data_IF_804877188557
#
_entry.id   IF_804877188557
#
_cell.length_a   1.000
_cell.length_b   1.000
_cell.length_c   1.000
_cell.angle_alpha   90.00
_cell.angle_beta   90.00
_cell.angle_gamma   90.00
#
_symmetry.space_group_name_H-M   'P 1'
#
loop_
_entity.id
_entity.type
_entity.pdbx_description
1 polymer ?
#
# COMPACT_ATOMS: atom_id res chain seq x y z
N UNK A 1 -15.99 9.19 -35.29
CA UNK A 1 -17.47 8.07 -34.55
C UNK A 1 -17.92 6.95 -35.21
N UNK A 2 -16.92 5.92 -35.24
CA UNK A 2 -16.87 5.09 -35.58
C UNK A 2 -17.73 4.25 -34.92
N UNK A 3 -18.86 3.64 -35.76
CA UNK A 3 -20.09 2.61 -35.40
C UNK A 3 -19.41 1.33 -35.76
N UNK A 4 -19.35 0.01 -34.59
CA UNK A 4 -18.92 -1.29 -35.36
C UNK A 4 -20.25 -2.31 -34.10
N UNK A 5 -20.58 -3.38 -35.12
CA UNK A 5 -21.23 -4.23 -35.05
C UNK A 5 -20.86 -5.02 -34.19
N UNK A 6 -21.68 -5.49 -33.65
CA UNK A 6 -20.92 -6.60 -32.02
C UNK A 6 -21.48 -7.87 -32.25
N UNK A 7 -21.36 -8.87 -32.89
CA UNK A 7 -21.60 -10.32 -33.19
C UNK A 7 -21.40 -11.12 -31.71
N UNK A 8 -22.56 -12.18 -31.27
CA UNK A 8 -22.62 -12.70 -30.04
C UNK A 8 -22.92 -14.18 -30.35
N UNK A 9 -22.26 -14.94 -30.71
CA UNK A 9 -22.63 -16.29 -30.83
C UNK A 9 -21.91 -17.28 -29.80
N UNK A 10 -22.69 -16.77 -28.57
CA UNK A 10 -22.45 -17.84 -27.22
C UNK A 10 -23.37 -18.72 -27.08
N UNK A 11 -23.55 -19.90 -26.58
CA UNK A 11 -24.68 -21.07 -26.16
C UNK A 11 -24.13 -21.17 -25.40
N UNK A 12 -24.92 -20.57 -23.90
CA UNK A 12 -24.72 -20.64 -22.45
C UNK A 12 -24.79 -20.07 -21.12
N UNK A 13 -25.25 -19.98 -19.90
CA UNK A 13 -25.32 -18.79 -18.83
C UNK A 13 -24.79 -17.55 -18.85
N UNK A 14 -25.43 -16.71 -19.36
CA UNK A 14 -25.70 -14.88 -19.24
C UNK A 14 -26.09 -14.55 -18.11
N UNK A 15 -25.49 -13.57 -17.45
CA UNK A 15 -25.69 -12.41 -16.58
C UNK A 15 -26.43 -10.93 -17.50
N UNK A 16 -27.46 -10.85 -17.55
CA UNK A 16 -27.91 -9.94 -18.00
C UNK A 16 -28.04 -9.20 -17.02
N UNK A 17 -27.36 -7.60 -17.68
CA UNK A 17 -27.40 -6.37 -17.34
C UNK A 17 -28.40 -5.33 -18.25
N UNK A 18 -28.87 -4.22 -17.11
CA UNK A 18 -29.65 -3.18 -17.69
C UNK A 18 -28.97 -2.12 -18.84
N UNK A 19 -28.72 -2.06 -19.70
CA UNK A 19 -28.34 -0.78 -20.77
C UNK A 19 -28.46 0.05 -20.29
N UNK A 20 -29.82 0.49 -19.17
CA UNK A 20 -29.52 1.60 -18.74
C UNK A 20 -28.33 1.60 -17.61
N UNK A 21 -27.94 0.76 -17.16
CA UNK A 21 -26.87 0.61 -16.22
C UNK A 21 -25.40 1.10 -16.86
N UNK A 22 -25.19 0.02 -18.00
CA UNK A 22 -24.02 0.28 -18.76
C UNK A 22 -23.54 1.78 -19.19
N UNK A 23 -24.98 2.49 -19.40
CA UNK A 23 -24.83 3.82 -20.12
C UNK A 23 -24.51 5.36 -18.92
N UNK A 24 -25.39 4.70 -17.57
CA UNK A 24 -25.60 5.88 -16.78
C UNK A 24 -24.49 5.73 -15.78
N UNK A 25 -24.21 4.56 -15.07
CA UNK A 25 -23.82 4.12 -14.12
C UNK A 25 -22.72 3.23 -13.87
N UNK A 26 -22.48 2.93 -14.66
CA UNK A 26 -21.26 1.71 -15.24
C UNK A 26 -19.97 2.95 -15.51
N UNK A 27 -20.07 3.91 -16.32
CA UNK A 27 -19.24 5.17 -16.94
C UNK A 27 -18.39 6.18 -15.71
N UNK A 28 -19.16 6.14 -14.43
CA UNK A 28 -19.39 7.08 -13.38
C UNK A 28 -18.38 6.26 -12.57
N UNK A 29 -18.37 4.84 -12.26
CA UNK A 29 -18.13 4.04 -11.08
C UNK A 29 -16.57 3.66 -11.24
N UNK A 30 -16.20 2.94 -10.62
CA UNK A 30 -14.43 2.75 -10.32
C UNK A 30 -14.65 1.37 -10.73
N UNK A 31 -13.87 0.80 -11.71
CA UNK A 31 -14.03 -0.75 -12.31
C UNK A 31 -13.75 -1.73 -11.32
N UNK A 32 -13.22 -1.62 -10.59
CA UNK A 32 -13.38 -2.43 -9.65
C UNK A 32 -14.80 -2.62 -8.63
N UNK A 33 -15.34 -1.59 -8.41
CA UNK A 33 -17.08 -1.59 -7.95
C UNK A 33 -17.72 -1.87 -9.24
N UNK A 34 -17.56 -2.05 -10.37
CA UNK A 34 -18.53 -2.09 -11.30
C UNK A 34 -18.30 -4.01 -11.54
N UNK A 35 -17.15 -4.54 -11.56
CA UNK A 35 -16.66 -5.95 -11.04
C UNK A 35 -17.70 -6.58 -10.46
N UNK A 36 -17.55 -5.64 -9.19
CA UNK A 36 -17.86 -6.63 -7.53
C UNK A 36 -19.78 -6.22 -8.37
N UNK A 37 -20.33 -5.68 -8.49
CA UNK A 37 -21.59 -5.28 -9.08
C UNK A 37 -21.98 -6.33 -10.12
N UNK A 38 -21.48 -6.41 -11.50
CA UNK A 38 -21.31 -7.88 -12.31
C UNK A 38 -21.19 -9.15 -11.47
N UNK A 39 -20.40 -9.20 -10.42
CA UNK A 39 -20.15 -10.75 -10.22
C UNK A 39 -21.45 -11.09 -8.96
N UNK A 40 -22.05 -9.73 -8.38
CA UNK A 40 -23.03 -9.87 -7.25
C UNK A 40 -24.24 -10.27 -8.14
N UNK A 41 -24.67 -9.70 -9.74
CA UNK A 41 -25.51 -9.78 -10.10
C UNK A 41 -25.41 -11.22 -10.93
N UNK A 42 -24.63 -11.93 -11.00
CA UNK A 42 -24.39 -13.35 -11.51
C UNK A 42 -24.61 -14.17 -10.25
N UNK A 43 -24.32 -13.68 -9.46
CA UNK A 43 -24.47 -14.76 -7.92
C UNK A 43 -26.01 -14.60 -7.31
N UNK A 44 -26.38 -13.54 -8.19
CA UNK A 44 -28.02 -13.19 -7.89
C UNK A 44 -28.87 -13.93 -8.65
N UNK A 45 -28.42 -14.08 -9.89
CA UNK A 45 -29.20 -15.33 -10.79
C UNK A 45 -28.69 -16.58 -10.56
N UNK A 46 -27.74 -17.20 -9.72
CA UNK A 46 -27.78 -18.32 -9.53
C UNK A 46 -28.37 -18.58 -7.97
N UNK A 47 -29.36 -18.97 -8.19
CA UNK A 47 -30.28 -19.22 -7.15
C UNK A 47 -29.68 -19.43 -5.82
N UNK A 48 -29.87 -19.21 -4.70
CA UNK A 48 -30.02 -20.02 -3.29
C UNK A 48 -28.10 -19.37 -2.27
N UNK A 49 -27.14 -18.95 -2.84
CA UNK A 49 -26.13 -18.99 -2.66
C UNK A 49 -26.28 -18.00 -1.09
N UNK A 50 -25.49 -17.88 0.03
CA UNK A 50 -25.14 -17.61 1.09
C UNK A 50 -23.92 -16.97 0.79
N UNK A 51 -23.58 -15.16 0.47
CA UNK A 51 -23.07 -14.78 0.16
C UNK A 51 -21.55 -14.47 1.01
N UNK A 52 -20.55 -14.50 1.29
CA UNK A 52 -19.52 -13.88 2.63
C UNK A 52 -17.94 -13.12 1.44
N UNK A 53 -18.29 -11.81 2.39
CA UNK A 53 -17.43 -11.28 1.91
C UNK A 53 -16.08 -11.10 1.29
N UNK A 54 -15.45 -12.40 2.40
CA UNK A 54 -14.24 -12.80 2.45
C UNK A 54 -14.15 -13.30 1.04
N UNK A 55 -15.05 -14.32 0.44
CA UNK A 55 -15.17 -14.67 -1.02
C UNK A 55 -14.96 -13.92 -1.88
N UNK A 56 -15.63 -13.26 -1.92
CA UNK A 56 -15.88 -11.97 -2.63
C UNK A 56 -14.11 -10.62 -2.83
N UNK A 57 -13.83 -10.67 -1.82
CA UNK A 57 -12.54 -9.96 -1.48
C UNK A 57 -11.45 -10.65 -2.14
N UNK A 58 -11.80 -12.00 -1.99
CA UNK A 58 -10.29 -13.25 -2.85
C UNK A 58 -10.04 -13.42 -3.78
N UNK A 59 -11.68 -13.59 -4.74
CA UNK A 59 -12.02 -13.40 -5.77
C UNK A 59 -11.08 -11.81 -6.47
N UNK A 60 -11.78 -11.11 -6.42
CA UNK A 60 -11.14 -9.80 -6.49
C UNK A 60 -9.78 -9.21 -6.22
N UNK A 61 -9.15 -10.18 -5.48
CA UNK A 61 -8.34 -9.62 -4.84
C UNK A 61 -7.49 -8.23 -3.86
N UNK A 62 -8.90 -7.88 -3.63
CA UNK A 62 -9.17 -7.00 -2.73
C UNK A 62 -9.18 -6.86 -1.23
N UNK A 63 -9.56 -6.55 -0.49
CA UNK A 63 -9.94 -6.36 1.03
C UNK A 63 -11.50 -6.49 1.57
N UNK A 64 -12.05 -6.79 2.22
CA UNK A 64 -13.25 -6.73 2.46
C UNK A 64 -14.29 -5.81 2.66
N UNK A 65 -13.00 -4.59 3.10
CA UNK A 65 -13.19 -3.35 2.98
C UNK A 65 -13.52 -2.94 1.97
N UNK A 66 -12.95 -3.34 1.10
CA UNK A 66 -13.22 -2.26 -0.60
C UNK A 66 -14.25 -2.75 -0.83
N UNK A 67 -14.90 -4.24 -0.59
CA UNK A 67 -15.74 -4.84 -1.24
C UNK A 67 -16.85 -3.92 -0.33
N UNK A 68 -17.01 -4.03 1.10
CA UNK A 68 -18.10 -3.05 1.81
C UNK A 68 -18.28 -1.54 1.33
N UNK A 69 -17.08 -0.73 0.71
CA UNK A 69 -17.03 0.61 -0.51
C UNK A 69 -17.75 0.51 -1.53
N UNK A 70 -17.79 -1.08 -2.28
CA UNK A 70 -18.20 -0.66 -3.20
C UNK A 70 -19.71 -0.71 -3.13
N UNK A 71 -20.55 -1.72 -2.16
CA UNK A 71 -21.23 -1.74 -1.80
C UNK A 71 -22.61 -0.66 -1.33
N UNK A 72 -21.58 0.33 -0.47
CA UNK A 72 -22.28 1.62 0.18
C UNK A 72 -22.19 2.08 -0.75
N UNK A 73 -20.91 2.36 -1.86
CA UNK A 73 -21.40 3.39 -3.27
C UNK A 73 -22.49 2.97 -3.86
N UNK A 74 -22.78 1.87 -4.17
CA UNK A 74 -23.92 1.15 -4.78
C UNK A 74 -25.38 1.71 -4.39
N UNK A 75 -25.55 1.75 -3.26
CA UNK A 75 -26.53 2.14 -2.37
C UNK A 75 -26.48 3.24 -2.36
N UNK A 76 -25.84 4.53 -2.21
CA UNK A 76 -25.88 5.87 -2.24
C UNK A 76 -26.26 6.21 -3.88
N UNK A 77 -25.80 5.49 -4.98
CA UNK A 77 -26.14 5.67 -6.22
C UNK A 77 -28.09 4.72 -6.52
N UNK A 78 -28.26 4.44 -5.41
CA UNK A 78 -29.74 4.08 -5.54
C UNK A 78 -29.43 2.43 -6.56
N UNK A 79 -28.63 1.94 -6.63
CA UNK A 79 -28.63 0.62 -8.15
C UNK A 79 -28.99 -0.83 -7.00
N UNK A 80 -28.39 -0.51 -6.00
CA UNK A 80 -28.19 -1.40 -4.66
C UNK A 80 -29.16 -0.97 -3.71
N UNK A 81 -30.06 -2.49 -2.75
CA UNK A 81 -30.55 -1.98 -1.33
C UNK A 81 -29.50 -2.72 -0.32
N UNK A 82 -28.71 -2.38 0.79
CA UNK A 82 -28.48 -2.69 1.82
C UNK A 82 -29.10 -2.83 2.89
N UNK A 83 -28.89 -3.52 3.12
CA UNK A 83 -28.84 -3.50 4.60
C UNK A 83 -28.07 -4.20 5.58
N UNK A 84 -27.72 -3.65 6.90
CA UNK A 84 -26.76 -3.75 7.58
C UNK A 84 -27.11 -4.57 8.91
N UNK A 85 -26.56 -5.22 9.70
CA UNK A 85 -26.97 -5.61 10.81
C UNK A 85 -26.45 -4.68 12.08
N UNK A 86 -26.49 -4.55 13.28
CA UNK A 86 -26.10 -3.47 14.42
C UNK A 86 -24.65 -3.76 14.48
N UNK A 87 -24.23 -4.86 14.38
CA UNK A 87 -22.99 -5.05 14.11
C UNK A 87 -21.87 -5.14 12.86
N UNK A 88 -22.44 -4.35 11.81
CA UNK A 88 -22.25 -3.76 10.91
C UNK A 88 -21.93 -5.02 9.66
N UNK A 89 -21.95 -6.26 9.75
CA UNK A 89 -22.92 -7.36 8.91
C UNK A 89 -23.97 -7.05 7.72
N UNK A 90 -23.18 -7.14 7.09
CA UNK A 90 -24.07 -7.29 5.60
C UNK A 90 -25.15 -8.32 5.86
N UNK A 91 -26.78 -8.11 5.94
CA UNK A 91 -27.87 -9.10 6.59
C UNK A 91 -28.30 -9.57 4.97
N UNK A 92 -28.66 -8.23 3.97
CA UNK A 92 -30.05 -8.61 2.57
C UNK A 92 -28.93 -7.59 2.02
N UNK A 93 -29.31 -7.66 0.74
CA UNK A 93 -28.46 -7.63 -0.53
C UNK A 93 -29.53 -7.62 -1.39
N UNK A 94 -30.56 -6.58 -1.80
CA UNK A 94 -31.39 -6.55 -2.95
C UNK A 94 -31.02 -5.26 -4.49
N UNK A 95 -30.72 -6.41 -5.54
CA UNK A 95 -30.40 -5.48 -6.83
C UNK A 95 -31.62 -5.08 -7.68
N UNK A 96 -31.61 -3.50 -7.92
CA UNK A 96 -32.91 -2.76 -7.75
C UNK A 96 -33.39 -2.56 -9.19
N UNK A 97 -34.29 -3.47 -9.93
CA UNK A 97 -34.98 -3.18 -11.20
C UNK A 97 -34.65 -1.69 -11.66
N UNK A 98 -33.42 -1.63 -12.91
CA UNK A 98 -33.51 0.02 -13.34
C UNK A 98 -34.15 -0.18 -14.85
N UNK A 99 -35.68 -0.12 -14.26
CA UNK A 99 -36.33 -0.08 -15.31
C UNK A 99 -36.60 1.66 -15.81
N UNK A 100 -36.55 2.24 -17.07
CA UNK A 100 -36.17 3.39 -17.31
C UNK A 100 -37.15 4.19 -18.04
N UNK A 101 -38.84 4.02 -16.54
CA UNK A 101 -39.77 4.42 -16.28
C UNK A 101 -40.44 4.93 -15.11
N UNK A 102 -39.45 5.65 -14.36
CA UNK A 102 -39.72 6.47 -13.50
C UNK A 102 -38.12 7.00 -12.70
N UNK A 103 -39.01 8.63 -12.64
CA UNK A 103 -38.03 9.64 -11.59
C UNK A 103 -37.27 9.32 -11.31
N UNK A 104 -36.06 8.39 -11.34
CA UNK A 104 -34.52 8.83 -10.20
C UNK A 104 -33.71 9.75 -10.52
N UNK A 105 -33.92 10.70 -9.97
CA UNK A 105 -32.82 12.36 -10.29
C UNK A 105 -31.40 11.81 -10.37
N UNK A 106 -30.53 11.90 -11.31
CA UNK A 106 -29.37 11.59 -11.59
C UNK A 106 -28.48 12.05 -9.98
N UNK A 107 -27.42 10.98 -9.65
CA UNK A 107 -27.12 11.07 -7.89
C UNK A 107 -26.26 12.26 -7.82
N UNK A 108 -26.49 13.47 -7.28
CA UNK A 108 -25.24 14.27 -7.26
C UNK A 108 -24.26 13.53 -6.21
N UNK A 109 -23.54 13.59 -6.99
CA UNK A 109 -21.76 12.86 -6.58
C UNK A 109 -21.65 12.97 -4.99
N UNK A 110 -21.53 11.61 -4.45
CA UNK A 110 -21.08 12.06 -3.61
C UNK A 110 -19.55 11.91 -3.00
N UNK A 111 -19.40 13.63 -2.51
CA UNK A 111 -17.95 13.58 -1.86
C UNK A 111 -17.46 12.19 -1.05
N UNK A 112 -16.32 11.37 -1.98
CA UNK A 112 -15.67 10.94 -1.19
C UNK A 112 -15.47 11.36 0.25
N UNK A 113 -15.25 10.62 1.59
CA UNK A 113 -14.96 10.88 2.76
C UNK A 113 -13.71 10.94 2.87
N UNK A 114 -12.83 12.26 2.89
CA UNK A 114 -12.07 12.75 3.48
C UNK A 114 -12.37 12.17 5.24
N UNK A 115 -10.81 11.62 5.36
CA UNK A 115 -10.28 11.20 7.01
C UNK A 115 -10.56 12.60 7.46
N UNK A 116 -11.38 13.02 8.27
CA UNK A 116 -10.95 14.03 9.46
C UNK A 116 -10.34 12.95 10.82
N UNK A 117 -9.30 13.50 10.93
CA UNK A 117 -8.38 12.98 12.29
C UNK A 117 -8.80 14.14 12.84
N UNK A 118 -8.63 13.68 14.56
CA UNK A 118 -9.06 14.39 15.77
C UNK A 118 -8.54 15.63 15.97
N UNK A 119 -9.64 17.01 16.47
CA UNK A 119 -8.41 18.19 17.01
C UNK A 119 -9.44 18.98 17.45
N UNK A 120 -8.70 18.80 19.07
CA UNK A 120 -9.17 18.88 20.08
C UNK A 120 -9.19 20.79 19.88
N UNK A 121 -10.77 21.19 21.29
CA UNK A 121 -10.84 22.92 21.40
C UNK A 121 -9.96 23.45 21.77
N UNK A 122 -9.32 24.72 21.48
CA UNK A 122 -9.21 25.70 22.38
C UNK A 122 -9.65 26.75 21.46
N UNK A 123 -10.80 28.20 22.46
CA UNK A 123 -10.72 29.28 21.55
C UNK A 123 -9.92 30.20 21.71
N UNK A 124 -10.04 30.97 20.36
CA UNK A 124 -9.90 32.48 20.30
C UNK A 124 -8.70 33.30 21.89
N UNK A 125 -8.36 34.72 20.67
CA UNK A 125 -8.30 35.48 21.64
C UNK A 125 -7.08 36.65 20.43
N UNK A 126 -7.54 37.51 19.86
CA UNK A 126 -7.17 38.69 18.78
C UNK A 126 -5.94 39.64 18.98
N UNK A 127 -4.45 39.64 18.54
CA UNK A 127 -4.39 40.93 18.17
C UNK A 127 -2.77 40.84 17.17
N UNK A 128 -3.01 41.90 16.32
CA UNK A 128 -1.96 42.32 15.57
C UNK A 128 -0.45 41.99 15.55
N UNK A 129 0.34 41.89 14.29
CA UNK A 129 1.09 42.38 14.13
C UNK A 129 2.38 42.03 13.21
N UNK A 130 2.79 42.77 11.89
CA UNK A 130 3.70 42.53 10.43
C UNK A 130 4.79 40.98 10.56
N UNK A 131 4.47 41.07 9.51
CA UNK A 131 5.30 39.83 8.44
C UNK A 131 6.51 39.14 8.59
N UNK A 132 5.91 38.10 8.20
CA UNK A 132 7.24 37.27 7.41
C UNK A 132 6.53 36.39 6.30
N UNK A 133 7.11 35.97 5.54
CA UNK A 133 6.82 35.07 3.98
C UNK A 133 6.94 33.16 4.83
N UNK A 134 6.00 32.83 4.55
CA UNK A 134 6.60 31.04 4.21
C UNK A 134 4.69 30.41 3.70
N UNK A 135 5.29 29.57 2.47
CA UNK A 135 3.74 29.75 1.80
C UNK A 135 3.14 28.49 2.05
N UNK A 136 1.92 28.38 1.63
CA UNK A 136 0.70 27.59 1.42
C UNK A 136 0.51 26.99 0.43
N UNK A 137 -0.10 26.09 -0.10
CA UNK A 137 0.33 25.11 -1.55
C UNK A 137 -0.68 26.81 -2.90
N UNK A 138 -0.03 26.86 -3.58
CA UNK A 138 -0.33 27.69 -4.39
C UNK A 138 -1.25 26.70 -5.36
N UNK A 139 -2.60 27.13 -5.52
CA UNK A 139 -3.30 26.43 -7.10
C UNK A 139 -2.59 27.67 -8.04
N UNK A 140 -2.66 27.33 -9.04
CA UNK A 140 -2.35 28.75 -10.14
C UNK A 140 -3.11 28.98 -10.65
N UNK A 141 -3.41 30.49 -10.36
CA UNK A 141 -3.90 31.35 -10.73
C UNK A 141 -5.06 31.18 -12.53
N UNK A 142 -6.02 31.17 -12.61
CA UNK A 142 -6.73 30.82 -13.90
C UNK A 142 -6.18 31.86 -14.61
N UNK A 143 -5.74 32.66 -15.16
CA UNK A 143 -5.36 34.01 -16.17
C UNK A 143 -3.26 33.27 -16.29
N UNK A 144 -3.13 32.61 -15.66
CA UNK A 144 -0.97 32.04 -15.51
C UNK A 144 -1.66 30.72 -16.46
N UNK A 145 -2.70 29.70 -15.70
CA UNK A 145 -3.09 28.86 -16.56
C UNK A 145 -3.59 28.92 -18.23
N UNK A 146 -3.88 29.68 -18.41
CA UNK A 146 -4.23 30.18 -20.31
C UNK A 146 -2.91 30.88 -20.86
N UNK A 147 -2.26 31.08 -20.15
CA UNK A 147 -1.15 32.27 -20.42
C UNK A 147 0.05 30.79 -20.89
N UNK A 148 0.15 30.18 -19.90
CA UNK A 148 1.04 28.64 -20.18
C UNK A 148 0.40 27.99 -20.82
N UNK A 149 -0.89 27.31 -20.89
CA UNK A 149 -1.03 26.52 -21.94
C UNK A 149 -1.40 26.61 -23.66
N UNK A 150 -0.85 28.16 -23.74
CA UNK A 150 -0.50 28.41 -24.83
C UNK A 150 0.53 28.42 -25.08
N UNK A 151 1.82 28.26 -24.71
CA UNK A 151 3.41 27.45 -24.99
C UNK A 151 3.23 26.44 -25.87
N UNK A 152 4.30 26.26 -27.00
CA UNK A 152 4.41 25.01 -27.76
C UNK A 152 4.96 23.97 -26.93
N UNK A 153 6.19 24.41 -25.58
CA UNK A 153 6.36 23.40 -25.06
C UNK A 153 5.78 22.47 -23.91
N UNK A 154 4.55 23.52 -23.72
CA UNK A 154 3.67 22.77 -22.37
C UNK A 154 2.59 22.49 -23.24
N UNK A 155 2.22 22.43 -24.88
CA UNK A 155 1.00 21.67 -25.34
C UNK A 155 1.95 20.76 -25.19
N UNK A 156 3.18 20.51 -25.97
CA UNK A 156 3.95 19.22 -26.28
C UNK A 156 3.65 18.70 -24.85
N UNK A 157 4.40 19.04 -23.90
CA UNK A 157 4.00 18.31 -22.41
C UNK A 157 2.35 17.67 -21.87
N UNK A 158 1.64 18.39 -22.23
CA UNK A 158 0.27 17.75 -21.94
C UNK A 158 0.08 17.15 -23.17
N UNK A 159 0.23 17.07 -24.30
CA UNK A 159 -0.52 15.74 -25.08
C UNK A 159 0.61 14.23 -24.68
N UNK A 160 2.00 15.16 -24.37
CA UNK A 160 2.55 13.57 -24.23
C UNK A 160 2.26 12.82 -23.25
N UNK A 161 1.56 13.48 -22.05
CA UNK A 161 1.12 13.02 -20.55
C UNK A 161 -0.09 12.71 -20.86
N UNK A 162 -1.19 12.82 -21.78
CA UNK A 162 -2.76 12.10 -22.62
C UNK A 162 -1.77 10.83 -23.22
N UNK A 163 -0.87 10.71 -23.46
CA UNK A 163 -0.38 9.42 -24.18
C UNK A 163 -0.09 8.22 -23.43
N UNK A 164 0.66 8.71 -22.20
CA UNK A 164 1.19 7.90 -21.10
C UNK A 164 0.55 7.53 -20.23
N UNK A 165 -0.74 8.26 -19.78
CA UNK A 165 -2.07 8.18 -18.92
C UNK A 165 -3.21 7.75 -19.60
N UNK A 166 -3.13 7.70 -20.71
CA UNK A 166 -4.00 7.03 -21.90
C UNK A 166 -5.38 7.83 -21.98
N UNK A 167 -5.63 8.97 -21.45
CA UNK A 167 -7.05 9.62 -21.19
C UNK A 167 -6.69 11.46 -21.07
N UNK A 168 -7.72 11.91 -21.55
CA UNK A 168 -7.79 13.26 -21.74
C UNK A 168 -7.18 13.98 -20.39
N UNK A 169 -6.43 15.05 -20.35
CA UNK A 169 -6.08 15.41 -18.72
C UNK A 169 -7.40 16.36 -18.35
N UNK A 170 -7.84 15.86 -17.06
CA UNK A 170 -8.82 17.33 -16.40
C UNK A 170 -8.09 18.62 -16.06
N UNK A 171 -8.79 19.44 -15.83
CA UNK A 171 -8.42 21.01 -15.86
C UNK A 171 -7.16 20.66 -14.52
N UNK A 172 -7.84 19.88 -13.09
CA UNK A 172 -6.98 19.52 -12.04
C UNK A 172 -5.36 19.34 -12.16
N UNK A 173 -5.75 18.21 -13.47
CA UNK A 173 -4.14 17.58 -14.11
C UNK A 173 -3.55 18.65 -14.68
N UNK A 174 -3.86 18.90 -15.62
CA UNK A 174 -3.63 20.55 -16.54
C UNK A 174 -2.79 21.12 -15.58
N UNK A 175 -3.51 21.66 -14.07
CA UNK A 175 -2.92 22.49 -13.59
C UNK A 175 -1.13 22.04 -12.40
N UNK A 176 -1.58 20.27 -12.30
CA UNK A 176 -0.49 20.28 -11.86
C UNK A 176 0.56 19.89 -12.94
N UNK A 177 0.37 19.85 -13.81
CA UNK A 177 1.46 19.56 -14.53
C UNK A 177 1.87 21.10 -15.30
N UNK A 178 1.45 22.33 -14.87
CA UNK A 178 1.62 23.38 -14.98
C UNK A 178 2.30 23.92 -13.75
N UNK A 179 2.27 23.11 -12.75
CA UNK A 179 2.70 23.55 -11.45
C UNK A 179 4.29 22.51 -11.58
N UNK A 180 4.44 22.00 -11.81
CA UNK A 180 5.51 21.11 -11.94
C UNK A 180 6.69 22.02 -12.98
N UNK A 181 5.78 22.41 -13.67
CA UNK A 181 6.75 23.38 -15.18
C UNK A 181 6.93 24.99 -14.62
N UNK A 182 6.56 25.24 -14.19
CA UNK A 182 6.32 26.72 -13.44
C UNK A 182 7.10 27.19 -12.00
N UNK A 183 6.99 25.85 -10.88
CA UNK A 183 6.99 26.48 -9.56
C UNK A 183 7.94 25.04 -8.82
N UNK A 184 8.05 24.30 -9.68
CA UNK A 184 9.15 23.07 -9.68
C UNK A 184 10.37 23.42 -10.78
N UNK A 185 10.06 24.57 -11.63
CA UNK A 185 11.11 24.68 -12.80
C UNK A 185 11.83 23.28 -13.39
N UNK A 186 10.70 21.90 -13.67
CA UNK A 186 10.68 20.73 -14.19
C UNK A 186 11.14 21.07 -15.75
N UNK A 187 11.97 20.66 -16.19
CA UNK A 187 12.36 20.77 -17.69
C UNK A 187 11.11 19.70 -18.53
N UNK A 188 10.77 20.20 -19.99
CA UNK A 188 9.87 18.84 -20.68
C UNK A 188 10.29 17.66 -20.47
N UNK A 189 11.47 17.29 -21.01
CA UNK A 189 12.16 16.15 -21.03
C UNK A 189 12.23 15.29 -19.38
N UNK A 190 12.17 15.97 -18.11
CA UNK A 190 12.12 15.39 -16.81
C UNK A 190 10.95 15.23 -16.82
N UNK A 191 9.72 15.64 -16.83
CA UNK A 191 8.51 15.82 -16.96
C UNK A 191 7.93 14.49 -17.61
N UNK A 192 8.47 13.97 -18.57
CA UNK A 192 8.33 13.11 -19.47
C UNK A 192 8.70 12.03 -18.92
N UNK A 193 9.84 11.69 -18.47
CA UNK A 193 10.48 11.06 -17.77
C UNK A 193 10.24 10.55 -16.59
N UNK A 194 9.37 11.42 -16.14
CA UNK A 194 8.31 11.20 -14.34
C UNK A 194 7.25 10.58 -14.12
N UNK A 195 6.70 11.15 -15.69
CA UNK A 195 5.25 10.79 -16.34
C UNK A 195 5.50 8.90 -16.54
N UNK A 196 6.52 8.58 -17.70
CA UNK A 196 6.95 8.08 -17.74
C UNK A 196 7.10 6.23 -16.38
N UNK A 197 8.11 6.93 -16.00
CA UNK A 197 8.55 6.53 -14.45
C UNK A 197 7.59 5.87 -13.82
N UNK A 198 6.62 7.04 -13.17
CA UNK A 198 5.03 6.62 -12.27
C UNK A 198 3.78 5.53 -13.69
N UNK A 199 4.04 5.58 -14.46
CA UNK A 199 3.33 4.63 -15.29
C UNK A 199 3.89 3.33 -15.64
N UNK A 200 5.32 3.25 -15.41
CA UNK A 200 6.07 1.77 -15.56
C UNK A 200 5.98 1.23 -14.40
N UNK A 201 5.40 1.82 -12.90
CA UNK A 201 5.59 1.73 -11.73
C UNK A 201 4.47 1.15 -11.56
N UNK A 202 3.28 1.28 -12.69
CA UNK A 202 1.68 0.70 -12.32
C UNK A 202 0.52 1.69 -11.89
N UNK A 203 1.55 3.27 -11.68
CA UNK A 203 0.75 3.93 -10.94
C UNK A 203 0.28 5.70 -12.40
N UNK A 204 -0.85 5.72 -12.84
CA UNK A 204 -1.58 6.49 -13.41
C UNK A 204 -1.99 7.61 -13.00
N UNK A 205 -1.97 7.35 -11.63
CA UNK A 205 -2.68 8.81 -10.32
C UNK A 205 -1.79 10.45 -10.56
N UNK A 206 -2.66 11.18 -10.84
CA UNK A 206 -1.82 12.18 -10.85
C UNK A 206 -1.43 12.91 -9.56
N UNK A 207 -1.95 12.36 -8.56
CA UNK A 207 -1.62 12.43 -6.90
C UNK A 207 -0.35 11.96 -6.57
N UNK A 208 -0.19 10.70 -7.07
CA UNK A 208 0.97 10.13 -7.03
C UNK A 208 2.27 10.81 -7.63
N UNK A 209 1.91 11.14 -9.13
CA UNK A 209 3.00 11.85 -9.93
C UNK A 209 2.95 13.22 -9.59
N UNK A 210 2.33 13.78 -8.58
CA UNK A 210 2.48 14.38 -7.51
C UNK A 210 3.71 14.78 -6.57
N UNK A 211 3.52 13.59 -5.77
CA UNK A 211 4.19 13.53 -4.93
C UNK A 211 5.39 12.44 -5.34
N UNK A 212 5.53 11.92 -6.38
CA UNK A 212 6.90 11.53 -6.84
C UNK A 212 7.96 13.23 -7.49
N UNK A 213 7.08 13.92 -7.75
CA UNK A 213 7.74 15.34 -8.31
C UNK A 213 8.33 16.13 -7.40
N UNK A 214 7.60 16.19 -6.20
CA UNK A 214 7.75 16.77 -4.51
C UNK A 214 9.00 16.41 -4.09
N UNK A 215 9.09 14.70 -4.30
CA UNK A 215 10.42 14.77 -3.68
C UNK A 215 11.36 14.64 -4.79
N UNK A 216 11.54 14.28 -5.96
CA UNK A 216 12.42 14.89 -6.67
C UNK A 216 12.96 16.57 -6.57
N UNK A 217 11.91 17.07 -6.55
CA UNK A 217 12.24 18.81 -6.05
C UNK A 217 12.68 18.64 -4.89
N UNK A 218 12.59 18.10 -3.84
CA UNK A 218 13.10 17.82 -2.70
C UNK A 218 15.29 17.31 -2.46
N UNK A 219 15.01 16.56 -3.27
CA UNK A 219 16.24 15.96 -3.60
C UNK A 219 16.92 16.81 -5.00
N UNK A 220 16.61 18.27 -5.39
CA UNK A 220 17.22 18.74 -6.47
C UNK A 220 17.21 18.18 -7.65
N UNK A 221 16.59 17.35 -7.99
CA UNK A 221 16.80 16.51 -9.12
C UNK A 221 16.11 17.45 -10.05
N UNK A 222 17.10 18.17 -11.39
CA UNK A 222 16.46 18.79 -12.33
C UNK A 222 16.93 18.45 -13.67
N UNK A 223 17.52 17.22 -13.55
CA UNK A 223 17.74 16.39 -15.40
C UNK A 223 17.29 14.95 -14.80
N UNK A 224 17.23 14.98 -16.11
CA UNK A 224 16.86 13.27 -16.26
C UNK A 224 17.79 12.18 -16.48
N UNK A 225 19.22 12.46 -16.28
CA UNK A 225 20.10 11.68 -15.55
C UNK A 225 20.00 11.58 -13.98
N UNK A 226 20.03 12.76 -13.26
CA UNK A 226 20.33 12.74 -12.03
C UNK A 226 18.52 11.88 -11.69
N UNK A 227 17.48 11.90 -11.84
CA UNK A 227 16.13 11.10 -11.88
C UNK A 227 16.47 9.60 -12.38
N UNK A 228 17.33 9.31 -13.32
CA UNK A 228 17.94 7.87 -13.65
C UNK A 228 18.84 6.95 -12.91
N UNK A 229 19.61 8.14 -11.92
CA UNK A 229 20.57 7.55 -11.39
C UNK A 229 20.04 7.01 -9.70
N UNK A 230 19.13 8.48 -9.29
CA UNK A 230 18.67 8.07 -8.04
C UNK A 230 17.33 7.02 -8.16
N UNK A 231 16.57 6.79 -9.10
CA UNK A 231 15.40 5.53 -9.32
C UNK A 231 16.67 4.45 -9.52
N UNK A 232 18.12 4.27 -10.14
CA UNK A 232 18.77 3.31 -10.45
C UNK A 232 19.48 2.40 -9.21
N UNK A 233 19.87 4.02 -8.07
CA UNK A 233 20.39 3.65 -6.84
C UNK A 233 19.37 3.10 -5.98
N UNK A 234 18.24 3.34 -5.97
CA UNK A 234 16.92 2.74 -5.08
C UNK A 234 16.60 1.43 -5.86
N UNK A 235 16.74 1.22 -6.99
CA UNK A 235 16.61 -0.41 -6.87
C UNK A 235 17.92 -1.58 -7.13
N UNK A 236 19.20 -0.72 -7.33
CA UNK A 236 20.39 -1.42 -6.84
C UNK A 236 20.05 -2.08 -5.31
N UNK A 237 20.12 -1.12 -4.25
CA UNK A 237 19.35 -1.06 -3.19
C UNK A 237 18.11 -2.15 -2.90
N UNK A 238 17.39 -1.93 -3.24
CA UNK A 238 15.95 -3.33 -3.31
C UNK A 238 16.69 -4.59 -3.53
N UNK A 239 17.67 -4.73 -4.70
CA UNK A 239 17.93 -5.71 -5.27
C UNK A 239 19.23 -6.39 -4.67
N UNK A 240 20.40 -5.57 -3.85
CA UNK A 240 21.04 -5.73 -2.33
C UNK A 240 20.36 -7.12 -1.31
N UNK A 241 19.26 -5.97 -0.77
CA UNK A 241 18.29 -6.59 0.39
C UNK A 241 17.55 -7.86 -0.04
N UNK A 242 17.10 -8.07 -1.21
CA UNK A 242 16.48 -9.29 -1.69
C UNK A 242 17.82 -10.44 -1.48
N UNK A 243 18.84 -9.65 -2.30
CA UNK A 243 19.76 -10.71 -2.14
C UNK A 243 20.66 -11.32 -0.81
N UNK A 244 20.41 -10.52 -0.01
CA UNK A 244 20.76 -10.64 1.34
C UNK A 244 19.46 -11.67 1.88
N UNK A 245 18.54 -11.46 1.35
CA UNK A 245 17.42 -12.40 1.80
C UNK A 245 17.67 -14.10 0.94
N UNK A 246 18.14 -13.79 0.19
CA UNK A 246 18.64 -15.00 -0.35
C UNK A 246 17.71 -15.17 -1.65
N UNK A 247 16.74 -14.07 -1.68
CA UNK A 247 15.60 -13.74 -3.13
C UNK A 247 16.45 -13.90 -4.12
N UNK A 248 16.36 -14.07 -5.35
CA UNK A 248 16.95 -14.19 -6.34
C UNK A 248 15.74 -13.40 -7.75
N UNK A 249 16.42 -12.96 -8.98
CA UNK A 249 15.60 -13.07 -10.43
C UNK A 249 14.13 -12.60 -9.90
N UNK A 250 13.43 -12.03 -9.58
CA UNK A 250 12.54 -11.10 -9.75
C UNK A 250 12.48 -9.53 -8.68
N UNK A 251 11.35 -9.06 -9.56
CA UNK A 251 11.43 -7.71 -8.58
C UNK A 251 10.49 -7.70 -7.39
N UNK A 252 10.84 -6.56 -6.47
CA UNK A 252 10.12 -6.85 -4.88
C UNK A 252 8.61 -6.52 -4.95
N UNK A 253 8.07 -6.87 -4.36
CA UNK A 253 6.57 -6.47 -4.20
C UNK A 253 6.44 -5.32 -3.37
N UNK A 254 5.57 -4.56 -3.28
CA UNK A 254 5.21 -3.26 -3.18
C UNK A 254 5.09 -3.58 -1.07
N UNK A 255 4.88 -4.12 -1.05
CA UNK A 255 4.68 -4.62 0.70
C UNK A 255 6.62 -4.52 1.66
N UNK A 256 6.99 -5.56 0.13
CA UNK A 256 8.88 -5.26 0.54
C UNK A 256 9.27 -4.46 -0.10
N UNK A 257 8.65 -3.24 -0.88
CA UNK A 257 9.27 -2.20 -1.21
C UNK A 257 8.65 -1.21 0.16
N UNK A 258 8.02 -1.65 1.17
CA UNK A 258 7.74 -0.05 1.66
C UNK A 258 8.28 -0.71 3.05
N UNK A 259 8.91 -2.11 3.23
CA UNK A 259 9.82 -2.22 4.22
C UNK A 259 11.31 -1.73 3.93
N UNK A 260 11.52 -2.33 2.69
CA UNK A 260 12.92 -2.03 2.40
C UNK A 260 12.99 0.16 2.39
N UNK A 261 11.91 0.51 2.05
CA UNK A 261 11.88 1.47 2.20
C UNK A 261 12.38 2.51 3.41
N UNK A 262 11.10 2.25 4.61
CA UNK A 262 11.44 2.19 6.04
C UNK A 262 12.66 2.05 6.61
N UNK A 263 13.50 0.90 6.19
CA UNK A 263 14.70 1.05 6.82
C UNK A 263 15.32 2.00 6.35
N UNK A 264 15.71 1.84 4.59
CA UNK A 264 16.58 3.10 4.17
C UNK A 264 16.40 4.37 4.47
N UNK A 265 15.19 4.73 4.44
CA UNK A 265 14.69 6.48 4.60
C UNK A 265 14.77 6.59 6.50
N UNK A 266 13.47 6.38 6.64
CA UNK A 266 13.04 6.45 7.80
C UNK A 266 13.97 6.06 8.89
N UNK A 267 14.66 4.85 8.96
CA UNK A 267 15.29 4.60 9.77
C UNK A 267 16.97 4.81 9.68
N UNK A 268 17.92 5.44 8.28
CA UNK A 268 18.90 5.49 7.64
C UNK A 268 19.73 4.59 7.87
N UNK A 269 19.13 3.55 8.06
CA UNK A 269 20.39 2.51 7.98
C UNK A 269 20.83 2.00 6.68
N UNK A 270 22.54 2.01 6.88
CA UNK A 270 23.26 1.51 5.55
C UNK A 270 22.92 -0.19 5.16
N UNK A 271 23.37 -0.42 4.19
CA UNK A 271 22.73 -1.59 3.41
C UNK A 271 23.70 -2.60 3.93
N UNK A 272 24.54 -2.48 4.84
CA UNK A 272 25.57 -3.71 5.63
C UNK A 272 24.39 -3.69 6.99
N UNK A 273 23.84 -3.31 7.63
CA UNK A 273 23.93 -3.19 8.38
C UNK A 273 21.93 -3.98 7.98
N UNK A 274 21.03 -3.79 7.02
CA UNK A 274 19.91 -4.02 6.82
C UNK A 274 20.24 -5.24 6.04
N UNK A 275 21.76 -6.01 5.59
CA UNK A 275 21.77 -6.95 5.25
C UNK A 275 22.44 -8.32 6.64
N UNK A 276 23.06 -7.20 7.27
CA UNK A 276 22.70 -8.14 8.81
C UNK A 276 21.34 -8.61 9.51
N UNK A 277 20.55 -8.11 9.09
CA UNK A 277 19.30 -8.31 10.08
C UNK A 277 18.74 -9.43 9.04
N UNK A 278 18.30 -9.29 7.40
CA UNK A 278 17.80 -10.40 6.85
C UNK A 278 18.63 -11.50 7.17
N UNK A 279 20.08 -11.67 6.97
CA UNK A 279 21.19 -12.93 6.89
C UNK A 279 20.37 -13.14 8.95
N UNK A 280 19.99 -12.62 9.60
CA UNK A 280 20.12 -12.95 11.05
C UNK A 280 18.38 -13.63 10.54
N UNK A 281 17.71 -13.21 10.17
CA UNK A 281 16.29 -13.61 9.83
C UNK A 281 15.87 -14.63 9.38
N UNK A 282 17.60 -14.87 8.10
CA UNK A 282 16.73 -16.48 7.39
C UNK A 282 17.63 -17.14 8.05
N UNK A 283 18.27 -16.89 9.07
CA UNK A 283 18.93 -18.16 10.02
C UNK A 283 17.88 -18.27 11.26
N UNK A 284 17.41 -17.37 11.36
CA UNK A 284 16.30 -17.74 12.74
C UNK A 284 14.63 -18.47 12.30
N UNK A 285 14.03 -17.71 11.04
CA UNK A 285 13.05 -18.38 10.45
C UNK A 285 13.11 -19.52 9.30
N UNK A 286 14.43 -19.73 8.84
CA UNK A 286 14.94 -20.51 7.97
C UNK A 286 14.03 -19.76 6.55
N UNK A 287 13.29 -18.77 6.26
CA UNK A 287 12.94 -18.14 5.21
C UNK A 287 13.08 -17.02 4.91
N UNK A 288 12.84 -16.07 4.03
CA UNK A 288 12.98 -14.73 3.95
C UNK A 288 11.05 -13.96 4.70
N UNK A 289 11.57 -13.50 5.42
CA UNK A 289 10.63 -12.61 6.63
C UNK A 289 10.64 -11.11 6.75
N UNK A 290 9.97 -10.48 5.87
CA UNK A 290 10.56 -8.67 6.22
C UNK A 290 9.96 -8.27 7.79
N UNK A 291 8.78 -8.87 8.29
CA UNK A 291 8.45 -8.52 9.33
C UNK A 291 9.27 -9.03 10.25
N UNK A 292 10.11 -9.73 10.35
CA UNK A 292 10.94 -10.48 11.25
C UNK A 292 11.98 -9.14 11.27
N UNK A 293 12.29 -9.25 10.18
CA UNK A 293 13.56 -8.73 9.63
C UNK A 293 13.45 -7.20 10.39
N UNK A 294 12.36 -6.48 9.73
CA UNK A 294 11.58 -5.42 10.76
C UNK A 294 11.76 -5.02 12.25
N UNK A 295 11.43 -5.91 12.66
CA UNK A 295 11.98 -6.05 14.43
C UNK A 295 13.36 -6.32 14.77
N UNK A 296 14.11 -6.71 14.26
CA UNK A 296 15.32 -6.49 14.66
C UNK A 296 15.55 -5.04 14.34
N UNK A 297 15.42 -4.77 13.33
CA UNK A 297 16.17 -3.01 12.66
C UNK A 297 15.22 -2.12 13.37
N UNK A 298 14.03 -2.07 13.96
CA UNK A 298 13.66 -1.32 14.61
C UNK A 298 13.95 -1.68 16.25
N UNK A 299 14.58 -2.66 16.54
CA UNK A 299 15.44 -2.81 18.16
C UNK A 299 16.86 -2.35 18.09
N UNK A 300 17.76 -2.40 17.20
CA UNK A 300 18.66 -1.97 16.75
C UNK A 300 18.45 -0.30 16.75
N UNK A 301 17.28 0.52 16.21
CA UNK A 301 17.17 1.90 15.85
C UNK A 301 16.97 2.49 17.30
N UNK A 302 16.53 1.36 18.35
CA UNK A 302 16.06 2.20 19.17
C UNK A 302 17.27 2.01 20.17
N UNK A 303 17.79 1.25 19.92
CA UNK A 303 19.18 0.80 20.60
C UNK A 303 20.39 1.81 20.12
N UNK A 304 20.17 2.83 18.94
CA UNK A 304 21.40 3.87 18.42
C UNK A 304 22.01 3.55 17.43
N UNK A 305 22.15 2.14 16.51
CA UNK A 305 22.93 1.29 15.97
C UNK A 305 23.15 2.29 15.21
N UNK A 306 24.10 2.61 14.29
CA UNK A 306 25.01 3.48 13.48
C UNK A 306 25.89 2.52 12.68
N UNK A 307 26.78 1.48 13.39
CA UNK A 307 27.58 0.77 12.46
C UNK A 307 27.67 -0.76 12.84
N UNK A 308 28.25 -1.30 12.37
CA UNK A 308 28.16 -3.06 12.32
C UNK A 308 29.05 -3.05 13.67
N UNK A 309 30.06 -2.97 14.00
CA UNK A 309 30.52 -2.93 15.57
C UNK A 309 29.64 -2.44 16.27
N UNK A 310 28.75 -1.52 16.46
CA UNK A 310 27.57 -1.54 17.17
C UNK A 310 26.96 -3.07 17.55
N UNK A 311 26.45 -3.56 16.74
CA UNK A 311 25.84 -4.48 16.44
C UNK A 311 26.33 -6.07 17.24
N UNK A 312 27.74 -5.82 16.87
CA UNK A 312 28.53 -6.98 17.64
C UNK A 312 28.60 -6.77 18.91
N UNK A 313 28.94 -5.52 19.90
CA UNK A 313 28.38 -5.19 21.46
C UNK A 313 27.24 -5.79 21.72
N UNK A 314 26.26 -5.49 21.01
CA UNK A 314 24.86 -5.63 21.20
C UNK A 314 24.56 -7.50 21.79
N UNK A 315 25.40 -8.26 20.61
CA UNK A 315 25.39 -9.84 21.27
C UNK A 315 26.14 -9.87 22.06
N UNK A 316 27.05 -9.56 22.11
CA UNK A 316 28.10 -9.68 23.51
C UNK A 316 27.27 -9.30 24.44
N UNK A 317 26.79 -8.41 24.61
CA UNK A 317 25.30 -7.90 25.65
C UNK A 317 24.53 -9.11 26.03
N UNK A 318 23.81 -9.64 25.39
CA UNK A 318 22.76 -10.11 24.96
C UNK A 318 23.64 -11.66 25.40
N UNK A 319 24.41 -12.26 24.58
CA UNK A 319 25.49 -13.62 25.60
C UNK A 319 25.41 -13.47 26.54
N UNK A 320 25.68 -12.54 27.11
CA UNK A 320 25.99 -12.27 28.67
C UNK A 320 25.13 -12.25 29.69
N UNK A 321 24.02 -11.59 29.45
CA UNK A 321 22.98 -11.99 29.89
C UNK A 321 21.84 -12.99 30.11
N UNK A 322 22.39 -13.80 28.69
CA UNK A 322 21.65 -14.96 28.68
C UNK A 322 22.28 -16.06 30.01
N UNK A 323 23.94 -15.98 29.71
CA UNK A 323 24.75 -16.90 30.71
C UNK A 323 24.60 -16.87 31.80
N UNK A 324 24.07 -15.03 32.33
CA UNK A 324 23.50 -14.63 33.94
C UNK A 324 22.51 -15.23 34.31
N UNK A 325 20.95 -15.18 33.13
CA UNK A 325 20.15 -15.54 33.47
C UNK A 325 20.54 -17.53 33.71
N UNK A 326 21.02 -17.51 32.41
CA UNK A 326 21.24 -19.51 33.08
C UNK A 326 21.81 -19.53 34.23
N UNK A 327 22.72 -19.50 34.88
CA UNK A 327 23.29 -19.46 36.26
C UNK A 327 22.16 -18.70 37.09
N UNK A 328 21.81 -17.97 37.21
CA UNK A 328 20.40 -17.34 38.26
C UNK A 328 19.49 -18.61 38.51
N UNK A 329 18.91 -19.17 37.37
CA UNK A 329 18.27 -20.31 37.38
C UNK A 329 18.50 -21.43 38.04
N UNK A 330 19.66 -21.82 38.11
CA UNK A 330 20.58 -23.15 38.74
C UNK A 330 21.03 -22.63 39.96
N UNK A 331 20.30 -21.97 40.51
CA UNK A 331 19.76 -21.55 42.66
C UNK A 331 19.07 -22.40 42.25
N UNK A 332 18.79 -23.44 43.46
CA UNK A 332 17.82 -24.28 44.03
C UNK A 332 16.93 -23.12 44.72
N UNK A 333 15.58 -22.66 43.90
CA UNK A 333 14.52 -22.51 44.96
C UNK A 333 14.10 -23.23 46.39
N UNK A 334 13.57 -23.23 47.28
CA UNK A 334 13.07 -24.24 47.96
C UNK A 334 11.47 -24.01 47.51
N UNK A 335 10.95 -25.49 47.12
CA UNK A 335 9.93 -25.28 46.85
C UNK A 335 8.60 -25.65 47.79
N UNK A 336 7.86 -25.17 47.44
CA UNK A 336 6.19 -25.56 48.44
C UNK A 336 5.88 -26.93 47.82
N UNK A 337 5.45 -28.03 48.43
CA UNK A 337 4.50 -29.09 48.14
C UNK A 337 3.39 -29.24 47.87
N UNK A 338 3.10 -29.26 46.74
CA UNK A 338 1.50 -30.18 46.31
C UNK A 338 0.94 -30.54 44.70
N UNK A 339 1.37 -31.96 44.44
CA UNK A 339 0.51 -32.26 43.93
C UNK A 339 0.44 -34.01 43.54
N UNK A 340 -0.06 -35.06 44.32
CA UNK A 340 0.11 -36.31 44.59
C UNK A 340 0.42 -36.71 43.09
N UNK A 341 0.95 -36.90 42.03
CA UNK A 341 0.59 -37.02 41.02
C UNK A 341 1.69 -37.67 39.92
N UNK A 342 2.71 -37.49 40.30
CA UNK A 342 3.86 -37.94 39.76
C UNK A 342 4.84 -38.76 40.46
N UNK A 343 4.26 -39.58 41.08
CA UNK A 343 5.11 -40.82 41.74
C UNK A 343 5.82 -42.25 41.40
N UNK A 344 5.82 -41.65 39.86
CA UNK A 344 6.68 -42.58 38.81
C UNK A 344 8.41 -42.36 38.93
N UNK A 345 8.88 -43.52 39.04
CA UNK A 345 10.07 -42.96 38.85
C UNK A 345 11.03 -43.44 37.50
N UNK A 346 10.80 -41.93 36.36
CA UNK A 346 11.50 -41.79 35.20
C UNK A 346 12.88 -42.68 35.41
N UNK A 347 12.69 -43.56 34.41
CA UNK A 347 14.14 -44.08 34.14
C UNK A 347 15.20 -43.31 33.65
N UNK A 348 15.97 -42.83 34.33
CA UNK A 348 17.41 -41.95 34.11
C UNK A 348 18.48 -42.77 33.67
N UNK A 349 18.56 -42.73 32.27
CA UNK A 349 19.36 -43.89 31.57
C UNK A 349 20.22 -42.46 31.21
N UNK A 350 21.71 -42.91 31.76
CA UNK A 350 22.37 -42.18 31.82
C UNK A 350 23.22 -42.66 30.27
N UNK A 351 23.63 -42.30 29.69
CA UNK A 351 24.19 -43.00 27.65
C UNK A 351 25.49 -43.56 27.74
N UNK A 352 26.00 -42.30 28.61
CA UNK A 352 27.46 -42.42 28.80
C UNK A 352 27.67 -42.98 29.72
N UNK A 353 27.43 -44.00 30.63
CA UNK A 353 28.00 -44.97 31.24
C UNK A 353 27.64 -46.65 30.52
N UNK A 354 26.53 -46.46 29.96
CA UNK A 354 26.34 -47.82 29.07
C UNK A 354 27.26 -47.64 28.11
N UNK A 355 27.53 -46.81 27.45
CA UNK A 355 28.87 -46.99 26.46
C UNK A 355 30.29 -47.57 27.33
N UNK A 356 30.15 -47.48 28.19
CA UNK A 356 31.32 -47.47 29.06
C UNK A 356 31.64 -49.57 29.03
N UNK A 357 29.99 -49.75 29.60
CA UNK A 357 30.63 -50.97 29.82
C UNK A 357 29.97 -52.11 28.42
N UNK A 358 29.82 -51.53 27.36
CA UNK A 358 29.35 -51.88 25.99
C UNK A 358 31.30 -52.39 25.32
N UNK A 359 32.61 -51.41 26.04
CA UNK A 359 33.76 -51.61 25.49
C UNK A 359 34.66 -51.97 26.41
N UNK A 360 33.91 -53.37 26.95
CA UNK A 360 34.84 -54.08 27.89
C UNK A 360 34.78 -55.28 26.92
#
# INVERSE_FOLDING_TARGET
MGQFIIHNDFPGDFTLVSNYFLDTYMPQANGEFVKIYLWLLRSASVSGAALELSSIADIFNCTENDVLRALKYWKNTGVLDVTFDGRGNLKELRLRSLTGGAKAAPPKAPQAPSVKALAETVPETAASREKSQTSEPKTLSPDKVKELSGRDDVIELLFIAEQYLGKTLTPTEINKLLFFYEELHFSKDLMEYLIEYCVSKGSRSIRYIEKVALAWAEENITTVKQAKQETNTYNKNFFAILKAFGIKNRNPVDEETRYMNLWLNEYAFTLDIISAACSRTVIATGHPNFAYADSILHNWQKKGVKHLSDIDKLDEDRMQQKAAKAESSTRPKPAPSKNKFNNFHQRTYNVDELEKQLLK
#
